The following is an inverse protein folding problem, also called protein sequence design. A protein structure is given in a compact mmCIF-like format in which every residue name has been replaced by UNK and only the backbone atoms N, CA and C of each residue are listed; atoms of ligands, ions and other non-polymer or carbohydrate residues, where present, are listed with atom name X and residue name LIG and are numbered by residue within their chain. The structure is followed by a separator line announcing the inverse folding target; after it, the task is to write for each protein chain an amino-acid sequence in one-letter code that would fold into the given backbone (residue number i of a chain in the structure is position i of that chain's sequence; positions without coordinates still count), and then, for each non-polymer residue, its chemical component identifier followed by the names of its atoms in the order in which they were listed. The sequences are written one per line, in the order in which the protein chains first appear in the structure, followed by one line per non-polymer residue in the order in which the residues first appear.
data_IF_674017259593
#
_entry.id   IF_674017259593
#
_cell.length_a   1.000
_cell.length_b   1.000
_cell.length_c   1.000
_cell.angle_alpha   90.00
_cell.angle_beta   90.00
_cell.angle_gamma   90.00
#
_symmetry.space_group_name_H-M   'P 1'
#
loop_
_entity.id
_entity.type
_entity.pdbx_description
1 polymer ?
#
# COMPACT_ATOMS: atom_id res chain seq x y z
N UNK A 1 -9.17 9.77 -12.75
CA UNK A 1 -8.45 9.89 -13.44
C UNK A 1 -7.83 9.39 -14.42
N UNK A 2 -8.24 8.94 -15.53
CA UNK A 2 -8.09 7.79 -16.36
C UNK A 2 -7.02 8.00 -17.70
N UNK A 3 -5.80 7.37 -17.26
CA UNK A 3 -4.73 7.63 -18.43
C UNK A 3 -4.45 6.31 -19.22
N UNK A 4 -4.64 6.15 -20.49
CA UNK A 4 -4.26 5.50 -21.42
C UNK A 4 -2.24 4.99 -21.23
N UNK A 5 -1.98 4.07 -21.58
CA UNK A 5 -0.59 3.62 -21.78
C UNK A 5 -0.62 2.42 -22.55
N UNK A 6 0.31 2.31 -23.68
CA UNK A 6 0.58 1.21 -24.42
C UNK A 6 1.26 0.20 -23.54
N UNK A 7 1.52 -1.06 -23.14
CA UNK A 7 2.05 -1.89 -23.00
C UNK A 7 2.89 -1.86 -24.20
N UNK A 8 4.33 -2.02 -24.32
CA UNK A 8 4.79 -2.61 -25.26
C UNK A 8 4.79 -4.23 -25.83
N UNK A 9 4.23 -4.54 -26.39
CA UNK A 9 3.93 -6.03 -26.75
C UNK A 9 5.90 -6.15 -27.43
N UNK A 10 6.08 -7.13 -26.98
CA UNK A 10 7.52 -7.35 -27.48
C UNK A 10 7.37 -7.83 -28.62
N UNK A 11 7.25 -7.48 -29.54
CA UNK A 11 6.86 -8.30 -30.90
C UNK A 11 7.88 -8.76 -31.73
N UNK A 12 8.66 -9.16 -31.50
CA UNK A 12 9.56 -10.48 -32.66
C UNK A 12 10.81 -10.92 -31.61
N UNK A 13 9.96 -11.91 -30.96
CA UNK A 13 10.87 -13.25 -30.58
C UNK A 13 11.07 -14.53 -31.41
N UNK A 14 12.40 -13.99 -31.85
CA UNK A 14 13.13 -15.41 -31.99
C UNK A 14 13.03 -16.64 -31.34
N UNK A 15 12.11 -17.42 -32.47
CA UNK A 15 11.57 -19.03 -31.61
C UNK A 15 12.22 -19.75 -30.77
N UNK A 16 13.48 -19.58 -30.45
CA UNK A 16 14.25 -20.80 -30.01
C UNK A 16 15.30 -20.19 -27.96
N UNK A 17 14.74 -18.68 -28.03
CA UNK A 17 15.05 -18.87 -26.53
C UNK A 17 13.56 -18.61 -25.31
N UNK A 18 14.19 -19.79 -24.28
CA UNK A 18 13.39 -19.89 -23.28
C UNK A 18 13.37 -18.68 -22.44
N UNK A 19 12.12 -18.22 -22.27
CA UNK A 19 11.97 -16.84 -21.50
C UNK A 19 12.35 -16.87 -20.07
N UNK A 20 13.90 -16.07 -20.19
CA UNK A 20 14.31 -15.73 -18.98
C UNK A 20 13.85 -14.31 -18.47
N UNK A 21 13.18 -14.82 -17.39
CA UNK A 21 12.76 -13.66 -16.20
C UNK A 21 13.91 -13.69 -15.41
N UNK A 22 15.39 -13.76 -15.24
CA UNK A 22 16.41 -13.58 -14.87
C UNK A 22 16.02 -12.21 -13.73
N UNK A 23 15.12 -12.24 -12.38
CA UNK A 23 15.46 -11.24 -12.02
C UNK A 23 16.90 -10.97 -11.30
N UNK A 24 18.29 -10.02 -11.75
CA UNK A 24 19.11 -9.63 -10.86
C UNK A 24 18.93 -8.29 -10.08
N UNK A 25 19.03 -7.81 -9.40
CA UNK A 25 18.87 -7.16 -8.44
C UNK A 25 20.12 -6.89 -7.22
N UNK A 26 20.90 -5.72 -7.49
CA UNK A 26 21.88 -5.37 -6.85
C UNK A 26 21.70 -3.30 -6.84
N UNK A 27 21.49 -3.34 -5.81
CA UNK A 27 21.73 -1.83 -5.17
C UNK A 27 22.24 -1.92 -3.82
N UNK A 28 23.47 -1.41 -3.58
CA UNK A 28 24.07 -0.90 -1.96
C UNK A 28 24.39 0.48 -2.18
N UNK A 29 24.00 1.26 -1.19
CA UNK A 29 24.16 2.65 -0.88
C UNK A 29 23.78 2.53 0.85
N UNK A 30 25.09 3.08 1.29
CA UNK A 30 25.43 3.53 2.93
C UNK A 30 25.05 4.35 3.06
N UNK A 31 24.03 3.92 4.91
CA UNK A 31 23.59 5.71 5.54
C UNK A 31 23.94 5.47 6.65
N UNK A 32 24.25 6.08 7.06
CA UNK A 32 24.73 6.00 8.55
C UNK A 32 23.80 5.43 10.08
N UNK A 33 24.27 4.24 10.70
CA UNK A 33 23.77 3.66 11.87
C UNK A 33 22.74 5.05 12.83
N UNK A 34 22.00 4.80 12.54
CA UNK A 34 21.23 5.23 14.11
C UNK A 34 21.36 3.85 15.01
N UNK A 35 22.07 4.09 15.84
CA UNK A 35 21.81 2.44 17.01
C UNK A 35 20.39 2.87 17.49
N UNK A 36 20.02 1.59 16.91
CA UNK A 36 19.03 1.00 17.34
C UNK A 36 19.13 0.09 18.56
N UNK A 37 18.62 0.26 19.74
CA UNK A 37 18.54 -0.35 20.97
C UNK A 37 17.54 -1.87 20.77
N UNK A 38 18.03 -2.94 20.54
CA UNK A 38 17.35 -4.18 20.28
C UNK A 38 16.19 -3.81 21.18
N UNK A 39 14.83 -4.76 20.84
CA UNK A 39 13.68 -4.79 21.58
C UNK A 39 13.87 -5.37 22.71
N UNK A 40 13.64 -5.06 23.86
CA UNK A 40 13.45 -5.69 24.99
C UNK A 40 12.57 -7.26 25.47
N UNK A 41 13.26 -8.32 25.43
CA UNK A 41 12.23 -9.53 25.52
C UNK A 41 11.60 -9.47 25.82
N UNK A 42 9.89 -9.04 25.69
CA UNK A 42 9.11 -9.33 26.92
C UNK A 42 9.00 -10.39 27.30
N UNK A 43 8.58 -11.18 28.35
CA UNK A 43 8.27 -12.37 29.07
C UNK A 43 6.82 -12.84 28.21
N UNK A 44 6.67 -14.31 28.19
CA UNK A 44 5.54 -14.14 28.13
C UNK A 44 4.08 -14.25 28.78
N UNK A 45 4.18 -13.40 29.93
CA UNK A 45 3.08 -12.99 30.44
C UNK A 45 2.46 -11.78 30.28
N UNK A 46 3.65 -10.90 30.27
CA UNK A 46 3.71 -9.46 29.34
C UNK A 46 3.18 -9.76 28.00
N UNK A 47 3.49 -10.32 27.33
CA UNK A 47 2.89 -10.54 25.81
C UNK A 47 1.11 -10.91 25.96
N UNK A 48 0.71 -11.88 26.96
CA UNK A 48 -1.01 -12.06 27.38
C UNK A 48 -1.34 -10.96 27.94
N UNK A 49 -0.92 -10.11 28.67
CA UNK A 49 -1.46 -8.74 29.25
C UNK A 49 -1.78 -8.05 28.34
N UNK A 50 -0.50 -7.21 27.68
CA UNK A 50 -0.53 -6.58 26.52
C UNK A 50 -1.96 -6.81 25.59
N UNK A 51 -2.12 -8.58 25.24
CA UNK A 51 -3.01 -8.62 23.91
C UNK A 51 -3.70 -8.45 24.69
N UNK A 52 -4.16 -8.66 25.84
CA UNK A 52 -5.35 -8.33 26.41
C UNK A 52 -6.00 -7.12 26.75
N UNK A 53 -5.22 -5.95 26.73
CA UNK A 53 -5.79 -4.81 27.15
C UNK A 53 -5.70 -4.32 25.84
N UNK A 54 -5.22 -4.97 25.19
CA UNK A 54 -5.26 -4.09 23.37
C UNK A 54 -6.33 -5.01 22.69
N UNK A 55 -6.83 -6.42 23.37
CA UNK A 55 -8.21 -7.14 22.59
C UNK A 55 -9.08 -5.58 22.80
N UNK A 56 -9.70 -5.56 24.58
CA UNK A 56 -10.40 -5.13 25.09
C UNK A 56 -10.44 -3.31 24.49
N UNK A 57 -9.55 -2.72 24.26
CA UNK A 57 -9.39 -1.46 23.62
C UNK A 57 -10.01 -1.60 22.25
N UNK A 58 -9.68 -2.62 21.37
CA UNK A 58 -10.37 -2.83 20.35
C UNK A 58 -11.69 -2.72 20.50
N UNK A 59 -12.15 -3.70 21.79
CA UNK A 59 -13.73 -4.11 21.60
C UNK A 59 -14.41 -2.81 21.90
N UNK A 60 -13.98 -2.06 22.93
CA UNK A 60 -13.94 -0.81 23.62
C UNK A 60 -14.60 0.53 22.20
N UNK A 61 -13.39 0.48 21.57
CA UNK A 61 -13.33 0.54 19.97
C UNK A 61 -13.80 0.95 18.75
N UNK A 62 -15.02 -0.86 19.10
CA UNK A 62 -15.62 -1.07 18.15
C UNK A 62 -17.14 -0.74 18.61
N UNK A 63 -17.29 -0.97 20.04
CA UNK A 63 -18.91 -1.08 20.63
C UNK A 63 -19.05 0.92 21.23
N UNK A 64 -18.32 1.78 20.93
CA UNK A 64 -18.84 3.07 20.86
C UNK A 64 -18.51 4.34 19.91
N UNK A 65 -18.76 3.89 18.21
CA UNK A 65 -17.62 4.36 17.31
C UNK A 65 -17.81 5.95 17.31
N UNK A 66 -18.90 6.79 17.90
CA UNK A 66 -18.56 8.09 18.06
C UNK A 66 -17.48 8.70 19.08
N UNK A 67 -17.01 7.88 20.10
CA UNK A 67 -16.21 8.83 21.10
C UNK A 67 -14.87 8.30 20.53
N UNK A 68 -14.46 8.14 20.16
CA UNK A 68 -12.99 6.74 19.44
C UNK A 68 -12.10 7.64 18.85
N UNK A 69 -12.69 8.46 17.77
CA UNK A 69 -11.90 8.91 16.63
C UNK A 69 -10.61 9.60 17.09
N UNK A 70 -10.49 10.37 18.37
CA UNK A 70 -9.66 11.04 18.60
C UNK A 70 -8.37 10.07 19.80
N UNK A 71 -8.94 9.29 20.07
CA UNK A 71 -7.71 8.08 20.63
C UNK A 71 -7.15 6.95 20.31
N UNK A 72 -7.99 6.48 19.09
CA UNK A 72 -7.46 5.71 18.11
C UNK A 72 -5.64 5.34 17.77
N UNK A 73 -5.94 6.47 17.51
CA UNK A 73 -4.08 6.93 16.51
C UNK A 73 -2.92 6.29 17.51
N UNK A 74 -3.27 7.07 18.73
CA UNK A 74 -2.36 6.96 19.82
C UNK A 74 -2.56 5.28 20.27
N UNK A 75 -3.10 4.88 20.71
CA UNK A 75 -3.45 3.55 21.04
C UNK A 75 -2.78 2.16 20.28
N UNK A 76 -3.61 2.52 18.38
CA UNK A 76 -2.97 1.48 17.50
C UNK A 76 -1.36 1.72 17.20
N UNK A 77 -0.67 3.42 17.17
CA UNK A 77 0.57 3.51 17.62
C UNK A 77 1.32 2.65 18.70
N UNK A 78 0.38 2.94 20.08
CA UNK A 78 1.71 2.06 20.86
C UNK A 78 1.29 0.69 20.61
N UNK A 79 0.78 -0.10 19.95
CA UNK A 79 0.62 -1.36 19.76
C UNK A 79 1.28 -1.70 19.30
N UNK A 80 1.57 -0.85 17.71
CA UNK A 80 2.54 -1.28 16.83
C UNK A 80 3.81 -1.29 17.00
N UNK A 81 4.40 -0.29 18.04
CA UNK A 81 5.51 -0.62 18.89
C UNK A 81 5.67 -1.44 19.76
N UNK A 82 4.38 -1.98 20.33
CA UNK A 82 4.75 -2.48 21.77
C UNK A 82 4.49 -4.03 20.97
N UNK A 83 4.25 -4.56 19.57
CA UNK A 83 3.98 -5.80 19.24
C UNK A 83 4.89 -6.23 17.71
N UNK A 84 5.11 -6.96 17.75
CA UNK A 84 6.04 -7.63 16.18
C UNK A 84 4.53 -7.48 15.42
N UNK A 85 4.99 -7.42 14.00
CA UNK A 85 4.27 -6.63 13.11
C UNK A 85 3.16 -7.84 12.53
N UNK A 86 3.59 -8.70 12.65
CA UNK A 86 2.74 -10.12 12.37
C UNK A 86 1.89 -10.74 13.91
N UNK A 87 2.57 -10.56 14.92
CA UNK A 87 0.96 -10.57 15.63
C UNK A 87 0.32 -9.42 15.74
N UNK A 88 0.76 -8.13 15.42
CA UNK A 88 -0.30 -7.39 15.84
C UNK A 88 -1.21 -7.26 14.70
N UNK A 89 -0.84 -7.69 13.55
CA UNK A 89 -1.86 -8.16 12.32
C UNK A 89 -2.51 -9.26 12.30
N UNK A 90 -2.08 -10.36 13.07
CA UNK A 90 -3.18 -11.22 13.67
C UNK A 90 -3.82 -11.14 14.74
N UNK A 91 -3.35 -10.40 15.67
CA UNK A 91 -4.80 -10.02 16.29
C UNK A 91 -5.99 -9.06 15.89
N UNK A 92 -5.27 -7.88 15.12
CA UNK A 92 -6.25 -7.38 13.77
C UNK A 92 -6.86 -8.36 12.82
N UNK A 93 -6.54 -9.44 12.75
CA UNK A 93 -7.17 -10.32 11.84
C UNK A 93 -7.96 -11.62 12.54
N UNK A 94 -7.74 -11.98 13.66
CA UNK A 94 -8.35 -12.68 14.72
C UNK A 94 -9.81 -12.13 14.68
N UNK A 95 -10.69 -13.24 14.17
CA UNK A 95 -11.99 -13.21 13.97
C UNK A 95 -12.77 -13.21 15.09
N UNK A 96 -12.55 -12.75 16.30
CA UNK A 96 -12.85 -12.47 17.87
C UNK A 96 -14.11 -12.01 17.85
N UNK A 97 -14.49 -11.27 17.29
CA UNK A 97 -15.57 -10.07 17.57
C UNK A 97 -16.58 -9.90 16.87
N UNK A 98 -17.86 -11.58 16.91
CA UNK A 98 -18.92 -10.95 16.04
C UNK A 98 -19.07 -10.96 14.42
N UNK A 99 -17.88 -11.19 13.45
CA UNK A 99 -18.36 -11.13 12.37
C UNK A 99 -17.90 -9.64 12.08
N UNK A 100 -17.51 -9.06 12.71
CA UNK A 100 -16.99 -7.53 12.10
C UNK A 100 -15.57 -6.94 11.72
N UNK A 101 -14.71 -8.35 11.28
CA UNK A 101 -13.64 -8.27 10.68
C UNK A 101 -13.41 -7.18 9.52
N UNK A 102 -14.56 -6.31 9.18
CA UNK A 102 -14.84 -4.98 8.05
C UNK A 102 -14.78 -4.14 8.65
N UNK A 103 -15.05 -3.98 9.97
CA UNK A 103 -15.07 -3.10 10.91
C UNK A 103 -13.70 -2.22 11.31
N UNK A 104 -12.95 -3.00 11.58
CA UNK A 104 -11.60 -2.77 12.06
C UNK A 104 -10.46 -2.38 11.04
N UNK A 105 -10.58 -2.77 9.86
CA UNK A 105 -9.50 -2.76 8.80
C UNK A 105 -10.20 -1.19 8.17
N UNK A 106 -11.23 -0.54 8.41
CA UNK A 106 -11.65 0.98 8.22
C UNK A 106 -11.10 1.77 9.25
N UNK A 107 -11.12 1.48 10.73
CA UNK A 107 -10.42 2.23 11.77
C UNK A 107 -8.97 1.78 11.63
N UNK A 108 -8.17 1.12 11.39
CA UNK A 108 -6.68 1.27 11.23
C UNK A 108 -6.51 1.68 9.95
N UNK A 109 -7.16 1.87 8.57
CA UNK A 109 -7.09 2.43 7.84
C UNK A 109 -6.91 4.00 8.27
N UNK A 110 -8.18 4.52 8.34
CA UNK A 110 -8.21 6.05 9.66
C UNK A 110 -6.98 6.47 10.61
N UNK A 111 -6.80 5.24 10.96
CA UNK A 111 -5.59 5.37 12.21
C UNK A 111 -4.24 5.65 11.26
N UNK A 112 -3.81 4.94 10.18
CA UNK A 112 -2.52 5.06 9.97
C UNK A 112 -3.19 6.62 8.47
N UNK A 113 -4.15 6.78 7.98
CA UNK A 113 -4.18 8.27 7.35
C UNK A 113 -4.00 9.38 8.62
N UNK A 114 -4.41 9.37 9.31
CA UNK A 114 -4.40 10.27 10.71
C UNK A 114 -2.91 10.58 10.59
N UNK A 115 -2.18 9.55 11.08
CA UNK A 115 -0.83 9.61 11.80
C UNK A 115 0.19 9.68 10.32
N UNK A 116 -0.60 9.78 9.58
CA UNK A 116 0.20 10.08 7.61
C UNK A 116 1.46 8.32 7.27
N UNK A 117 1.07 7.45 8.66
CA UNK A 117 2.21 6.10 8.16
C UNK A 117 2.28 5.31 7.17
N UNK A 118 2.81 5.55 6.36
CA UNK A 118 2.86 4.41 5.62
C UNK A 118 3.51 2.90 5.24
N UNK A 119 4.45 3.62 6.26
CA UNK A 119 5.31 1.95 6.72
C UNK A 119 4.80 1.27 7.48
N UNK A 120 3.56 1.88 8.12
CA UNK A 120 2.77 1.24 9.29
C UNK A 120 1.85 0.52 8.64
N UNK A 121 0.86 1.10 7.74
CA UNK A 121 -0.15 0.80 6.32
C UNK A 121 0.53 -0.45 6.03
N UNK A 122 1.65 -0.31 4.96
CA UNK A 122 2.38 -1.44 4.62
C UNK A 122 2.21 -3.08 5.14
N UNK A 123 2.99 -2.48 6.39
CA UNK A 123 2.90 -3.55 7.45
C UNK A 123 2.16 -4.43 8.09
N UNK A 124 1.15 -3.53 8.25
CA UNK A 124 -0.68 -3.76 8.66
C UNK A 124 -1.32 -4.82 7.20
N UNK A 125 -0.31 -5.08 6.13
CA UNK A 125 -0.78 -5.85 5.19
C UNK A 125 -2.36 -5.40 4.90
N UNK A 126 -3.06 -4.61 5.10
CA UNK A 126 -4.30 -3.84 4.81
C UNK A 126 -4.32 -3.66 2.93
N UNK A 127 -3.18 -4.28 2.30
CA UNK A 127 -3.24 -3.46 0.94
C UNK A 127 -3.68 -4.40 -0.36
N UNK A 128 -4.05 -5.63 -0.16
CA UNK A 128 -3.92 -6.38 -1.41
C UNK A 128 -4.43 -7.58 -1.06
N UNK A 129 -5.58 -7.75 -1.89
CA UNK A 129 -6.35 -8.45 -2.54
C UNK A 129 -5.86 -9.63 -3.18
N UNK A 130 -4.74 -8.83 -4.22
CA UNK A 130 -3.42 -10.02 -4.53
C UNK A 130 -2.57 -10.97 -3.93
N UNK A 131 -2.50 -11.19 -2.67
CA UNK A 131 -1.93 -11.76 -2.03
C UNK A 131 -2.32 -13.23 -2.71
N UNK A 132 -3.39 -13.78 -2.63
CA UNK A 132 -3.21 -15.29 -3.58
C UNK A 132 -2.31 -15.42 -4.73
N UNK A 133 -2.13 -14.19 -5.54
CA UNK A 133 -1.96 -13.99 -6.95
C UNK A 133 -0.55 -13.90 -6.91
N UNK A 134 0.00 -13.52 -6.05
CA UNK A 134 1.31 -13.05 -5.65
C UNK A 134 1.81 -14.75 -4.90
N UNK A 135 1.40 -15.38 -4.59
CA UNK A 135 1.66 -16.54 -3.94
C UNK A 135 1.86 -17.59 -4.70
N UNK A 136 0.73 -17.78 -5.79
CA UNK A 136 0.79 -18.40 -6.43
C UNK A 136 1.70 -18.38 -7.61
N UNK A 137 2.34 -17.44 -7.69
CA UNK A 137 3.49 -16.67 -8.90
C UNK A 137 4.74 -16.92 -8.18
N UNK A 138 4.77 -17.00 -7.22
CA UNK A 138 6.01 -17.13 -5.99
C UNK A 138 6.64 -15.64 -5.98
N UNK A 139 5.80 -14.65 -6.39
CA UNK A 139 6.04 -13.27 -6.54
C UNK A 139 6.66 -12.42 -5.08
N UNK A 140 7.91 -11.76 -4.73
CA UNK A 140 7.49 -11.23 -3.55
C UNK A 140 7.14 -9.94 -3.52
N UNK A 141 6.94 -8.88 -2.12
CA UNK A 141 6.22 -8.22 -2.50
C UNK A 141 6.80 -6.66 -2.98
N UNK A 142 5.82 -5.99 -3.80
CA UNK A 142 6.08 -4.99 -4.18
C UNK A 142 6.68 -3.96 -3.13
N UNK A 143 7.30 -3.11 -3.53
CA UNK A 143 7.99 -2.38 -2.68
C UNK A 143 7.43 -0.70 -3.02
N UNK A 144 6.97 -0.25 -1.99
CA UNK A 144 5.85 1.08 -2.01
C UNK A 144 7.11 2.15 -1.09
N UNK A 145 7.26 3.38 -1.53
CA UNK A 145 8.25 4.38 -0.54
C UNK A 145 7.80 5.57 -0.93
N UNK A 146 6.60 6.30 0.27
CA UNK A 146 6.49 7.46 0.16
C UNK A 146 7.22 9.01 0.60
N UNK A 147 7.35 10.00 -0.25
CA UNK A 147 8.08 10.73 0.28
C UNK A 147 7.60 11.84 0.25
N UNK A 148 7.80 12.54 1.69
CA UNK A 148 7.33 13.83 1.91
C UNK A 148 8.05 15.05 0.46
N UNK A 149 7.24 16.15 0.07
CA UNK A 149 7.76 17.07 -1.39
C UNK A 149 7.79 18.67 -0.03
N UNK A 150 9.15 19.22 -0.33
CA UNK A 150 9.32 20.33 0.30
C UNK A 150 8.61 21.51 0.06
N UNK A 151 7.53 21.21 -0.95
CA UNK A 151 6.14 21.94 -1.17
C UNK A 151 5.23 21.77 -0.27
N UNK A 152 4.33 22.68 -0.10
CA UNK A 152 2.72 22.07 0.76
C UNK A 152 1.62 21.10 -0.09
N UNK A 153 1.73 20.00 0.36
CA UNK A 153 1.06 19.44 -0.41
C UNK A 153 1.78 18.29 -1.41
N UNK A 154 2.56 18.69 -1.64
CA UNK A 154 3.47 17.67 -2.84
C UNK A 154 3.92 16.40 -1.60
N UNK A 155 4.19 15.12 -2.89
CA UNK A 155 4.52 13.46 -2.48
C UNK A 155 4.98 13.09 -3.49
N UNK A 156 5.93 12.25 -3.29
CA UNK A 156 6.52 11.51 -4.06
C UNK A 156 6.21 10.44 -3.76
N UNK A 157 5.53 9.10 -4.77
CA UNK A 157 5.41 7.66 -4.40
C UNK A 157 6.94 6.82 -5.15
N UNK A 158 7.49 6.63 -5.00
CA UNK A 158 8.39 5.42 -5.99
C UNK A 158 7.77 3.83 -5.19
N UNK A 159 7.13 3.23 -6.51
CA UNK A 159 6.91 1.66 -6.34
C UNK A 159 7.80 1.08 -7.44
N UNK A 160 8.53 -0.22 -6.51
CA UNK A 160 8.50 -1.20 -7.33
C UNK A 160 7.70 -2.55 -7.18
N UNK A 161 7.01 -2.67 -8.43
CA UNK A 161 5.84 -3.84 -8.76
C UNK A 161 6.77 -4.83 -9.75
N UNK A 162 6.73 -6.04 -8.71
CA UNK A 162 7.64 -7.43 -9.64
C UNK A 162 6.26 -8.26 -10.34
N UNK A 163 6.97 -8.30 -11.56
CA UNK A 163 6.02 -9.54 -12.78
C UNK A 163 4.88 -8.12 -12.93
N UNK A 164 4.72 -6.67 -12.72
CA UNK A 164 3.45 -6.10 -13.11
C UNK A 164 2.48 -6.80 -13.99
N UNK A 165 3.45 -6.89 -15.84
CA UNK A 165 2.80 -7.49 -16.98
C UNK A 165 2.22 -8.43 -16.72
N UNK A 166 2.44 -9.76 -15.77
CA UNK A 166 2.54 -11.18 -15.81
C UNK A 166 1.15 -10.82 -15.02
N UNK A 167 1.24 -10.44 -13.89
CA UNK A 167 0.04 -10.25 -12.87
C UNK A 167 -1.12 -9.93 -13.52
N UNK A 168 -0.70 -8.64 -14.38
CA UNK A 168 -2.47 -7.63 -15.16
C UNK A 168 -2.71 -8.70 -15.88
N UNK A 169 -1.45 -9.70 -16.92
CA UNK A 169 -2.29 -10.25 -17.54
C UNK A 169 -3.06 -11.63 -17.25
N UNK A 170 -3.20 -11.97 -15.94
CA UNK A 170 -4.12 -12.98 -15.21
C UNK A 170 -4.74 -12.53 -14.23
N UNK A 171 -4.90 -11.58 -13.91
CA UNK A 171 -5.48 -10.61 -12.48
C UNK A 171 -6.35 -9.50 -13.85
N UNK A 172 -6.48 -9.51 -14.69
CA UNK A 172 -6.79 -8.01 -15.02
C UNK A 172 -6.97 -6.69 -14.41
N UNK A 173 -6.83 -6.80 -13.25
CA UNK A 173 -6.64 -5.53 -12.84
C UNK A 173 -5.73 -6.01 -11.32
N UNK A 174 -4.99 -4.41 -10.87
CA UNK A 174 -3.90 -4.50 -9.99
C UNK A 174 -4.09 -3.32 -9.16
N UNK A 175 -4.16 -3.65 -7.99
CA UNK A 175 -4.57 -2.10 -7.11
C UNK A 175 -3.46 -2.16 -6.11
N UNK A 176 -2.79 -0.87 -5.80
CA UNK A 176 -1.93 -0.56 -5.17
C UNK A 176 -2.62 0.87 -4.64
N UNK A 177 -2.68 0.93 -3.02
CA UNK A 177 -3.05 2.03 -2.07
C UNK A 177 -1.86 2.36 -1.54
N UNK A 178 -1.88 3.72 -0.95
CA UNK A 178 -0.44 4.54 -0.47
C UNK A 178 -1.08 5.40 0.83
N UNK A 179 -0.36 5.61 1.49
CA UNK A 179 -0.98 7.10 2.61
C UNK A 179 -0.43 8.03 2.23
N UNK A 180 -0.13 9.22 1.70
CA UNK A 180 0.23 10.63 1.67
C UNK A 180 -0.75 11.88 2.30
N UNK A 181 -0.40 12.48 3.08
CA UNK A 181 -1.07 13.99 3.41
C UNK A 181 -2.45 13.70 3.78
N UNK A 182 -2.74 12.67 4.34
CA UNK A 182 -3.57 12.39 5.51
C UNK A 182 -4.78 11.97 4.94
N UNK A 183 -4.61 11.24 3.83
CA UNK A 183 -4.93 10.79 2.34
C UNK A 183 -4.57 9.49 1.84
N UNK A 184 -6.08 8.32 1.64
CA UNK A 184 -5.60 7.33 1.16
C UNK A 184 -5.44 7.23 -0.52
N UNK A 185 -4.78 7.34 -1.05
CA UNK A 185 -4.31 7.05 -2.68
C UNK A 185 -4.25 5.65 -3.19
N UNK A 186 -5.13 5.78 -4.23
CA UNK A 186 -5.47 4.00 -4.86
C UNK A 186 -5.29 4.25 -6.34
N UNK A 187 -3.66 3.43 -6.84
CA UNK A 187 -3.71 3.66 -8.32
C UNK A 187 -3.93 2.00 -8.51
N UNK A 188 -4.90 2.21 -9.52
CA UNK A 188 -5.67 0.90 -10.15
C UNK A 188 -4.65 0.61 -11.48
N UNK A 189 -3.98 -0.54 -11.38
CA UNK A 189 -3.61 -0.45 -13.52
C UNK A 189 -4.91 -1.53 -13.32
N UNK A 190 -5.24 -1.77 -14.35
CA UNK A 190 -6.14 -2.92 -15.51
C UNK A 190 -5.80 -2.85 -16.66
N UNK A 191 -6.32 -3.94 -17.28
CA UNK A 191 -6.15 -4.18 -19.27
C UNK A 191 -7.61 -4.59 -19.48
N UNK A 192 -7.86 -3.36 -20.50
CA UNK A 192 -9.20 -3.05 -21.38
C UNK A 192 -9.27 -4.21 -22.11
N UNK A 193 -10.29 -4.65 -22.59
CA UNK A 193 -10.79 -5.42 -24.05
C UNK A 193 -9.96 -5.44 -25.06
N UNK A 194 -9.15 -4.34 -25.44
CA UNK A 194 -8.57 -4.25 -26.89
C UNK A 194 -7.03 -4.93 -26.02
N UNK A 195 -6.68 -5.06 -24.73
CA UNK A 195 -5.50 -5.40 -24.24
C UNK A 195 -4.26 -4.25 -24.07
N UNK A 196 -5.29 -3.27 -24.23
CA UNK A 196 -4.52 -2.12 -23.76
C UNK A 196 -4.47 -1.85 -22.25
N UNK A 197 -3.14 -0.75 -21.66
CA UNK A 197 -2.86 -0.82 -20.07
C UNK A 197 -3.26 0.35 -20.04
N UNK A 198 -3.90 0.55 -18.44
CA UNK A 198 -5.00 1.71 -18.29
C UNK A 198 -4.09 1.75 -16.97
N UNK A 199 -3.73 2.87 -16.37
CA UNK A 199 -3.76 3.39 -15.03
C UNK A 199 -4.57 4.57 -14.27
N UNK A 200 -5.24 4.46 -13.22
CA UNK A 200 -6.26 5.52 -12.32
C UNK A 200 -5.61 5.43 -11.02
N UNK A 201 -5.51 6.66 -11.26
CA UNK A 201 -5.17 7.52 -9.89
C UNK A 201 -6.58 7.84 -9.27
N UNK A 202 -6.94 7.46 -8.13
CA UNK A 202 -8.42 7.95 -6.93
C UNK A 202 -7.70 8.23 -5.65
N UNK A 203 -8.65 8.55 -5.19
CA UNK A 203 -8.38 8.41 -3.65
C UNK A 203 -9.91 7.54 -3.06
N UNK A 204 -9.32 6.72 -2.08
CA UNK A 204 -10.53 5.66 -1.62
C UNK A 204 -11.04 6.29 -1.09
N UNK A 205 -12.33 5.05 -0.33
CA UNK A 205 -14.11 5.72 -0.45
C UNK A 205 -14.18 6.48 0.88
N UNK A 206 -13.00 6.70 1.95
CA UNK A 206 -12.66 7.02 3.20
C UNK A 206 -11.58 8.67 3.33
N UNK A 207 -11.05 9.08 1.98
CA UNK A 207 -10.03 9.73 1.86
C UNK A 207 -10.52 11.64 2.00
N UNK A 208 -10.40 12.50 2.39
CA UNK A 208 -10.85 13.57 2.05
C UNK A 208 -10.82 14.13 0.90
N UNK A 209 -11.79 14.70 0.06
CA UNK A 209 -11.12 14.91 -1.40
C UNK A 209 -9.77 15.77 -1.65
N UNK A 210 -9.55 15.79 -2.67
CA UNK A 210 -8.38 16.55 -3.72
C UNK A 210 -8.75 16.99 -4.66
N UNK A 211 -7.89 18.02 -5.16
CA UNK A 211 -7.63 18.24 -6.24
C UNK A 211 -6.19 17.95 -6.55
N UNK A 212 -5.67 16.87 -7.04
CA UNK A 212 -4.16 16.04 -7.01
C UNK A 212 -3.71 16.67 -8.36
N UNK A 213 -2.92 17.61 -8.55
CA UNK A 213 -2.04 17.40 -9.76
C UNK A 213 -0.96 16.50 -9.71
N UNK A 214 -0.89 15.12 -10.32
CA UNK A 214 -0.36 14.27 -9.93
C UNK A 214 0.60 13.82 -11.71
N UNK A 215 1.82 13.33 -11.06
CA UNK A 215 2.61 12.95 -12.31
C UNK A 215 3.15 11.69 -11.97
N UNK A 216 2.98 10.65 -12.70
CA UNK A 216 3.17 9.48 -12.70
C UNK A 216 4.58 8.90 -13.67
N UNK A 217 5.49 8.92 -13.13
CA UNK A 217 7.07 8.03 -13.82
C UNK A 217 6.82 6.18 -13.83
N UNK A 218 7.00 5.97 -15.05
CA UNK A 218 6.96 4.80 -15.06
C UNK A 218 8.63 4.40 -15.72
N UNK A 219 9.40 3.89 -14.98
CA UNK A 219 10.39 3.66 -15.61
C UNK A 219 10.28 1.78 -15.70
N UNK A 220 11.11 1.48 -16.76
CA UNK A 220 11.20 0.11 -17.42
C UNK A 220 13.04 -0.09 -16.53
N UNK A 221 12.76 -0.96 -15.95
CA UNK A 221 13.78 -1.64 -15.17
C UNK A 221 15.68 -2.22 -16.43
N UNK A 222 15.29 -1.70 -17.40
CA UNK A 222 16.10 -2.20 -18.25
C UNK A 222 17.20 -1.24 -17.69
N UNK A 223 18.74 -1.65 -18.46
CA UNK A 223 19.99 -0.87 -17.93
C UNK A 223 19.91 0.57 -18.53
N UNK A 224 18.73 0.91 -19.49
CA UNK A 224 18.67 2.47 -19.45
C UNK A 224 17.03 2.41 -19.42
N UNK A 225 17.13 3.36 -18.47
CA UNK A 225 15.81 4.11 -17.92
C UNK A 225 15.12 4.56 -19.07
N UNK A 226 14.17 4.09 -19.99
CA UNK A 226 13.15 4.67 -20.52
C UNK A 226 12.05 5.16 -19.70
N UNK A 227 12.34 6.46 -19.29
CA UNK A 227 10.75 6.79 -18.15
C UNK A 227 9.79 7.35 -19.20
N UNK A 228 8.57 6.17 -18.75
CA UNK A 228 7.42 6.86 -19.34
C UNK A 228 6.80 7.95 -18.49
N UNK A 229 6.70 9.11 -18.50
CA UNK A 229 6.53 10.26 -17.79
C UNK A 229 4.88 10.43 -18.69
N UNK A 230 3.52 9.83 -17.46
CA UNK A 230 2.25 10.06 -17.97
C UNK A 230 2.24 11.56 -16.75
N UNK A 231 1.45 12.51 -17.34
CA UNK A 231 0.81 13.05 -16.07
C UNK A 231 -0.37 13.30 -16.21
N UNK A 232 -0.45 12.99 -15.07
CA UNK A 232 -2.26 13.58 -14.53
C UNK A 232 -2.63 14.79 -14.51
N UNK A 233 -3.11 15.37 -15.69
CA UNK A 233 -4.07 16.16 -15.42
C UNK A 233 -5.47 16.38 -15.24
N UNK A 234 -5.85 16.64 -13.93
CA UNK A 234 -7.58 16.97 -13.55
C UNK A 234 -8.38 17.64 -14.84
N UNK A 235 -9.06 16.64 -15.49
CA UNK A 235 -10.34 16.90 -16.61
C UNK A 235 -11.25 18.62 -16.38
N UNK A 236 -10.63 19.54 -15.72
CA UNK A 236 -11.74 20.77 -15.43
C UNK A 236 -11.33 20.76 -14.03
N UNK A 237 -11.74 22.11 -13.44
CA UNK A 237 -11.67 22.15 -11.94
C UNK A 237 -12.63 20.88 -10.87
N UNK A 238 -12.45 19.58 -11.95
CA UNK A 238 -13.12 18.41 -10.93
C UNK A 238 -12.52 17.85 -9.62
N UNK A 239 -12.48 18.22 -8.34
CA UNK A 239 -12.48 17.63 -7.19
C UNK A 239 -12.47 15.80 -6.90
N UNK A 240 -11.72 15.39 -6.78
CA UNK A 240 -11.42 13.72 -6.73
C UNK A 240 -12.76 13.91 -5.45
N UNK A 241 -13.84 13.48 -5.64
CA UNK A 241 -14.79 12.74 -4.48
C UNK A 241 -14.22 11.39 -4.62
N UNK A 242 -14.44 11.00 -2.92
CA UNK A 242 -13.81 8.95 -2.78
C UNK A 242 -14.79 8.56 -3.92
N UNK A 243 -14.30 7.21 -4.27
CA UNK A 243 -15.48 6.71 -4.89
C UNK A 243 -16.73 5.66 -3.93
N UNK A 244 -17.29 5.89 -4.43
CA UNK A 244 -18.75 4.83 -3.69
C UNK A 244 -18.90 3.28 -3.45
#
# INVERSE_FOLDING_TARGET
MDTKFELFDGGKSDANAPPSYEAVSMSSISTDSVQCRPPSVFSKEQTKQIRVTVISLIRDMVSAPDSISRSVGPIIHACSVSLPAAKFTALLQESNIGGHTLVLGSHVRLACMATNDHALFMRLGLESLDKPLRQSLGCPSDEVQVYGGDAQNKFTAKMQMRMLQKRMRIARNMRVELISQGRIWRLLFYMAVDASGHVRLSLAKHSLPACPKALLMVEAHNERPQGLKIQFEPKGDKVLAPEG
#
